data_IF_628751386134
#
_entry.id   IF_628751386134
#
_cell.length_a   1.000
_cell.length_b   1.000
_cell.length_c   1.000
_cell.angle_alpha   90.00
_cell.angle_beta   90.00
_cell.angle_gamma   90.00
#
_symmetry.space_group_name_H-M   'P 1'
#
loop_
_entity.id
_entity.type
_entity.pdbx_description
1 polymer ?
#
# COMPACT_ATOMS: atom_id res chain seq x y z
N UNK A 1 8.16 21.24 -14.76
CA UNK A 1 7.17 20.72 -13.41
C UNK A 1 5.81 22.41 -13.38
N UNK A 2 5.10 22.25 -13.32
CA UNK A 2 4.44 23.26 -12.82
C UNK A 2 4.40 23.62 -10.93
N UNK A 3 4.07 24.96 -10.67
CA UNK A 3 4.42 25.38 -9.12
C UNK A 3 3.26 24.11 -8.35
N UNK A 4 2.02 23.87 -9.13
CA UNK A 4 1.08 22.50 -8.02
C UNK A 4 2.32 21.85 -8.26
N UNK A 5 2.74 20.87 -9.15
CA UNK A 5 3.29 19.78 -8.98
C UNK A 5 4.77 19.79 -8.09
N UNK A 6 5.40 20.72 -7.91
CA UNK A 6 6.33 21.22 -6.87
C UNK A 6 5.72 21.47 -5.71
N UNK A 7 4.71 22.36 -5.44
CA UNK A 7 4.34 21.86 -3.90
C UNK A 7 3.93 20.34 -3.51
N UNK A 8 3.26 19.47 -4.42
CA UNK A 8 2.83 18.09 -4.34
C UNK A 8 3.62 17.41 -4.01
N UNK A 9 4.90 17.51 -4.41
CA UNK A 9 6.56 16.73 -4.31
C UNK A 9 6.74 16.98 -3.23
N UNK A 10 6.84 18.52 -2.21
CA UNK A 10 7.13 18.88 -1.51
C UNK A 10 6.46 18.66 -0.27
N UNK A 11 5.22 18.27 -0.58
CA UNK A 11 3.82 17.98 0.70
C UNK A 11 4.57 16.39 1.13
N UNK A 12 4.56 15.47 -0.25
CA UNK A 12 4.97 14.25 -0.32
C UNK A 12 6.51 14.36 0.87
N UNK A 13 7.46 15.16 0.53
CA UNK A 13 8.79 14.81 0.84
C UNK A 13 8.64 15.11 2.57
N UNK A 14 8.37 16.62 2.73
CA UNK A 14 7.59 16.22 4.16
C UNK A 14 6.61 15.43 4.74
N UNK A 15 6.01 14.33 4.42
CA UNK A 15 5.12 13.35 5.20
C UNK A 15 6.36 12.51 4.85
N UNK A 16 7.01 12.43 4.29
CA UNK A 16 7.60 11.22 4.71
C UNK A 16 9.31 11.65 6.15
N UNK A 17 9.37 12.63 5.94
CA UNK A 17 10.46 13.41 6.66
C UNK A 17 9.82 13.84 8.36
N UNK A 18 8.96 13.90 8.46
CA UNK A 18 8.22 14.82 9.63
C UNK A 18 6.62 14.11 9.57
N UNK A 19 6.07 13.49 9.13
CA UNK A 19 4.85 12.91 9.30
C UNK A 19 3.98 14.25 8.80
N UNK A 20 2.66 13.50 8.81
CA UNK A 20 0.99 14.53 8.81
C UNK A 20 1.21 15.79 9.56
N UNK A 21 0.73 15.05 11.15
CA UNK A 21 1.14 15.70 11.87
C UNK A 21 2.15 17.08 12.53
N UNK A 22 2.66 17.19 11.94
CA UNK A 22 3.69 17.91 12.01
C UNK A 22 4.31 18.63 10.68
N UNK A 23 3.61 18.84 10.03
CA UNK A 23 4.12 19.41 8.62
C UNK A 23 3.28 20.96 8.48
N UNK A 24 4.07 21.49 8.45
CA UNK A 24 3.39 23.23 8.18
C UNK A 24 3.53 23.43 7.07
N UNK A 25 2.34 24.80 6.39
CA UNK A 25 2.65 25.15 5.49
C UNK A 25 3.91 26.01 4.59
N UNK A 26 4.87 26.31 6.22
CA UNK A 26 5.93 26.48 6.01
C UNK A 26 6.95 25.65 5.62
N UNK A 27 6.82 24.50 5.94
CA UNK A 27 7.69 23.73 5.63
C UNK A 27 7.50 23.25 4.49
N UNK A 28 6.60 23.17 3.87
CA UNK A 28 6.24 22.68 2.29
C UNK A 28 7.00 23.63 1.55
N UNK A 29 6.65 24.77 1.39
CA UNK A 29 7.20 26.24 0.78
C UNK A 29 9.09 26.16 0.69
N UNK A 30 9.18 26.08 2.11
CA UNK A 30 10.65 25.93 2.29
C UNK A 30 11.33 24.86 1.29
N UNK A 31 11.24 23.91 1.44
CA UNK A 31 11.23 22.42 0.91
C UNK A 31 11.74 23.18 -1.25
N UNK A 32 10.34 23.72 -0.90
CA UNK A 32 9.80 23.77 -2.72
C UNK A 32 10.34 25.21 -3.17
N UNK A 33 10.60 26.39 -2.17
CA UNK A 33 11.16 27.74 -3.00
C UNK A 33 9.57 28.36 -3.51
N UNK A 34 8.52 27.66 -3.27
CA UNK A 34 7.37 28.30 -3.69
C UNK A 34 6.87 29.33 -2.49
N UNK A 35 5.63 30.52 -3.00
CA UNK A 35 5.44 31.20 -1.55
C UNK A 35 4.40 30.52 -1.04
N UNK A 36 3.95 31.15 0.19
CA UNK A 36 2.49 30.71 0.78
C UNK A 36 1.23 30.99 0.10
N UNK A 37 1.26 31.75 -0.76
CA UNK A 37 -0.29 32.13 -1.35
C UNK A 37 -0.02 31.04 -2.54
N UNK A 38 0.47 30.23 -3.12
CA UNK A 38 0.65 29.62 -4.03
C UNK A 38 -0.01 28.46 -3.11
N UNK A 39 -0.11 27.82 -2.31
CA UNK A 39 -0.60 26.81 -1.40
C UNK A 39 -2.46 27.56 -1.67
N UNK A 40 -2.88 28.24 -1.21
CA UNK A 40 -4.20 28.86 -1.23
C UNK A 40 -4.69 28.42 -2.70
N UNK A 41 -3.61 29.38 -4.21
CA UNK A 41 -4.27 29.23 -5.26
C UNK A 41 -4.29 28.00 -5.43
N UNK A 42 -3.28 27.13 -5.58
CA UNK A 42 -3.40 25.83 -6.28
C UNK A 42 -4.48 24.30 -5.82
N UNK A 43 -4.30 24.55 -4.15
CA UNK A 43 -4.82 23.33 -3.24
C UNK A 43 -6.24 24.13 -2.49
N UNK A 44 -6.17 25.21 -2.24
CA UNK A 44 -7.13 25.88 -1.16
C UNK A 44 -6.69 25.86 0.15
N UNK A 45 -6.44 24.92 0.77
CA UNK A 45 -5.33 24.80 2.22
C UNK A 45 -4.52 23.89 2.36
N UNK A 46 -3.75 24.37 3.36
CA UNK A 46 -2.56 23.30 3.55
C UNK A 46 -3.15 21.68 4.08
N UNK A 47 -4.01 21.87 4.46
CA UNK A 47 -4.57 19.97 4.91
C UNK A 47 -5.45 19.74 3.12
N UNK A 48 -5.95 20.41 2.39
CA UNK A 48 -6.36 19.64 1.32
C UNK A 48 -4.71 19.16 0.23
N UNK A 49 -3.75 20.41 0.43
CA UNK A 49 -2.36 19.60 0.03
C UNK A 49 -1.82 18.50 0.32
N UNK A 50 -1.82 18.23 1.86
CA UNK A 50 -1.35 17.52 2.68
C UNK A 50 -1.96 15.84 2.35
N UNK A 51 -3.98 16.14 2.16
CA UNK A 51 -4.35 15.02 1.56
C UNK A 51 -3.76 14.45 0.31
N UNK A 52 -4.54 15.55 -0.59
CA UNK A 52 -3.74 15.22 -2.01
C UNK A 52 -2.21 14.49 -1.46
N UNK A 53 -1.14 14.67 -0.96
CA UNK A 53 -0.33 13.92 -0.86
C UNK A 53 0.04 12.90 -0.39
N UNK A 54 -0.48 12.61 0.38
CA UNK A 54 -1.40 11.02 1.28
C UNK A 54 -1.62 10.24 0.31
N UNK A 55 -2.60 10.79 -0.59
CA UNK A 55 -3.37 10.04 -1.41
C UNK A 55 -2.55 9.59 -2.70
N UNK A 56 -1.54 10.37 -3.16
CA UNK A 56 -0.32 10.28 -4.35
C UNK A 56 0.61 9.29 -3.64
N UNK A 57 0.95 9.68 -2.27
CA UNK A 57 1.78 8.62 -2.00
C UNK A 57 1.44 7.27 -1.82
N UNK A 58 0.18 7.03 -1.48
CA UNK A 58 -0.47 6.12 -0.94
C UNK A 58 -0.44 4.82 -2.40
N UNK A 59 -0.74 5.77 -3.80
CA UNK A 59 -0.82 5.45 -4.96
C UNK A 59 0.58 4.72 -5.79
N UNK A 60 1.53 5.59 -5.18
CA UNK A 60 2.95 5.27 -5.63
C UNK A 60 3.41 4.45 -5.06
N UNK A 61 3.09 3.86 -3.70
CA UNK A 61 3.27 2.55 -2.97
C UNK A 61 2.28 1.36 -3.70
N UNK A 62 1.12 1.52 -4.08
CA UNK A 62 0.44 0.32 -4.72
C UNK A 62 1.46 0.26 -6.33
N UNK A 63 1.79 1.24 -6.87
CA UNK A 63 2.44 0.68 -8.14
C UNK A 63 4.05 0.29 -7.82
N UNK A 64 4.06 0.64 -6.77
CA UNK A 64 5.96 0.21 -6.52
C UNK A 64 5.03 -1.48 -6.01
N UNK A 65 4.28 -2.06 -5.40
CA UNK A 65 4.19 -2.99 -5.10
C UNK A 65 4.01 -3.59 -6.38
N UNK A 66 3.58 -3.13 -7.46
CA UNK A 66 2.78 -3.63 -8.33
C UNK A 66 4.19 -3.98 -9.45
N UNK A 67 5.26 -2.89 -9.76
CA UNK A 67 6.57 -3.06 -10.36
C UNK A 67 7.20 -3.91 -9.50
N UNK A 68 7.35 -4.06 -8.35
CA UNK A 68 8.26 -5.29 -7.93
C UNK A 68 8.39 -6.61 -7.97
N UNK A 69 6.94 -6.64 -8.50
CA UNK A 69 6.47 -7.73 -9.14
C UNK A 69 6.58 -8.64 -10.42
N UNK A 70 7.64 -8.97 -10.73
CA UNK A 70 7.14 -10.06 -11.72
C UNK A 70 6.78 -11.60 -11.50
N UNK A 71 5.76 -10.98 -12.45
CA UNK A 71 4.02 -12.58 -11.97
C UNK A 71 4.58 -13.63 -12.72
N UNK A 72 5.61 -14.70 -12.48
CA UNK A 72 6.09 -15.69 -12.38
C UNK A 72 4.12 -16.33 -11.75
N UNK A 73 3.36 -16.50 -12.75
CA UNK A 73 2.35 -17.46 -12.34
C UNK A 73 1.72 -18.90 -12.09
N UNK A 74 3.16 -19.64 -12.57
CA UNK A 74 3.37 -20.98 -12.15
C UNK A 74 2.85 -21.44 -10.88
N UNK A 75 2.79 -22.45 -10.63
CA UNK A 75 2.81 -23.25 -9.06
C UNK A 75 1.12 -22.82 -8.47
N UNK A 76 1.27 -23.13 -7.62
CA UNK A 76 -0.17 -22.94 -6.89
C UNK A 76 -0.61 -21.80 -5.95
N UNK A 77 -1.81 -21.24 -5.73
CA UNK A 77 -1.81 -19.89 -5.49
C UNK A 77 -1.23 -19.16 -4.28
N UNK A 78 -0.54 -20.37 -3.58
CA UNK A 78 -0.18 -19.80 -2.14
C UNK A 78 1.52 -19.84 -2.88
N UNK A 79 2.00 -20.76 -3.78
CA UNK A 79 3.36 -20.21 -4.04
C UNK A 79 3.35 -18.73 -5.20
N UNK A 80 2.24 -18.74 -5.80
CA UNK A 80 2.23 -17.37 -6.57
C UNK A 80 2.30 -16.11 -5.14
N UNK A 81 1.59 -16.34 -4.57
CA UNK A 81 1.32 -15.10 -3.47
C UNK A 81 2.83 -15.26 -2.55
N UNK A 82 3.64 -16.06 -2.49
CA UNK A 82 4.95 -16.56 -1.66
C UNK A 82 5.99 -15.44 -2.61
N UNK A 83 6.18 -16.03 -4.23
CA UNK A 83 6.56 -15.40 -4.44
C UNK A 83 6.44 -13.51 -4.70
N UNK A 84 5.12 -13.42 -4.96
CA UNK A 84 4.47 -11.57 -5.14
C UNK A 84 5.57 -11.51 -3.32
N UNK A 85 5.24 -11.78 -2.32
CA UNK A 85 5.35 -11.04 -1.09
C UNK A 85 7.44 -11.43 -1.03
N UNK A 86 7.45 -12.28 -1.95
CA UNK A 86 9.56 -12.44 -1.64
C UNK A 86 9.93 -10.72 -2.53
N UNK A 87 9.22 -10.68 -3.89
CA UNK A 87 9.10 -9.45 -4.85
C UNK A 87 9.13 -8.17 -3.89
N UNK A 88 7.95 -7.88 -3.32
CA UNK A 88 7.52 -6.80 -2.35
C UNK A 88 8.49 -6.63 -1.26
N UNK A 89 9.35 -7.80 -0.11
CA UNK A 89 10.26 -7.58 0.54
C UNK A 89 11.72 -7.08 0.14
N UNK A 90 11.67 -8.05 -1.04
CA UNK A 90 13.64 -7.70 -1.22
C UNK A 90 13.07 -5.79 -2.25
N UNK A 91 11.80 -5.07 -2.83
CA UNK A 91 11.95 -3.85 -2.88
C UNK A 91 11.75 -2.94 -2.06
N UNK A 92 11.32 -2.98 -0.59
CA UNK A 92 10.97 -2.50 0.29
C UNK A 92 11.58 -1.63 0.92
N UNK A 93 13.19 -1.80 1.03
CA UNK A 93 14.01 -1.08 1.31
C UNK A 93 14.36 -0.06 0.45
N UNK A 94 14.37 0.21 -0.65
CA UNK A 94 14.24 1.20 -1.85
C UNK A 94 13.12 2.34 -1.71
N UNK A 95 11.84 2.05 -0.95
CA UNK A 95 10.36 2.51 -1.08
C UNK A 95 10.10 2.92 0.30
N UNK A 96 11.16 2.54 1.14
CA UNK A 96 10.93 3.13 2.95
C UNK A 96 10.09 4.26 2.93
N UNK A 97 10.58 5.40 2.01
CA UNK A 97 9.86 6.53 2.57
C UNK A 97 8.54 6.56 1.85
N UNK A 98 8.38 6.03 0.61
CA UNK A 98 6.73 6.01 -0.18
C UNK A 98 6.01 4.95 1.23
N UNK A 99 6.51 3.73 1.60
CA UNK A 99 5.54 3.07 2.66
C UNK A 99 5.34 4.16 3.60
N UNK A 100 6.55 4.25 4.61
CA UNK A 100 6.22 4.75 5.14
C UNK A 100 5.01 6.31 5.30
N UNK A 101 5.78 6.84 4.43
CA UNK A 101 4.50 8.12 4.28
C UNK A 101 3.07 7.92 3.75
N UNK A 102 3.13 6.40 3.07
CA UNK A 102 1.37 6.10 2.77
C UNK A 102 1.27 5.27 4.09
N UNK A 103 1.72 4.93 4.84
CA UNK A 103 1.05 4.13 5.96
C UNK A 103 0.01 5.74 6.75
N UNK A 104 0.12 6.50 6.70
CA UNK A 104 -0.24 7.89 7.14
C UNK A 104 -1.58 8.13 6.24
N UNK A 105 -2.18 7.93 5.59
CA UNK A 105 -3.27 7.97 4.64
C UNK A 105 -4.18 7.07 5.35
N UNK A 106 -4.28 5.93 6.28
CA UNK A 106 -4.83 4.93 6.61
C UNK A 106 -5.33 5.92 7.92
N UNK A 107 -4.42 6.83 9.24
CA UNK A 107 -4.56 7.29 10.13
C UNK A 107 -5.44 8.75 9.36
N UNK A 108 -5.56 9.42 8.14
CA UNK A 108 -6.35 10.72 7.50
C UNK A 108 -7.99 10.17 7.09
N UNK A 109 -7.98 8.81 6.57
CA UNK A 109 -8.79 8.64 5.93
C UNK A 109 -9.98 8.53 7.38
N UNK A 110 -9.86 8.11 8.91
CA UNK A 110 -10.61 8.60 9.75
C UNK A 110 -11.11 9.92 9.73
N UNK A 111 -10.44 11.03 9.35
CA UNK A 111 -10.84 12.57 9.57
C UNK A 111 -11.15 13.14 8.30
N UNK A 112 -10.83 12.63 6.97
CA UNK A 112 -10.68 13.23 5.42
C UNK A 112 -11.81 12.25 5.02
N UNK A 113 -12.96 12.34 4.55
CA UNK A 113 -13.59 11.91 3.77
C UNK A 113 -13.52 11.72 2.10
N UNK A 114 -12.58 12.70 1.80
CA UNK A 114 -11.52 12.84 0.71
C UNK A 114 -10.91 11.75 0.21
N UNK A 115 -9.87 11.67 1.86
CA UNK A 115 -8.88 10.55 1.57
C UNK A 115 -9.67 8.95 2.12
N UNK A 116 -10.53 8.62 2.41
CA UNK A 116 -11.65 7.55 2.97
C UNK A 116 -12.02 7.40 1.39
N UNK A 117 -13.25 8.25 0.54
CA UNK A 117 -13.11 7.82 -0.42
C UNK A 117 -12.22 7.15 -1.45
N UNK A 118 -11.07 7.76 -1.66
CA UNK A 118 -10.09 7.47 -2.41
C UNK A 118 -9.61 5.69 -1.78
N UNK A 119 -9.43 5.94 -0.93
CA UNK A 119 -8.55 4.75 -0.31
C UNK A 119 -9.76 3.82 -0.64
N UNK A 120 -10.85 3.49 -0.60
CA UNK A 120 -12.00 3.19 -0.53
C UNK A 120 -12.04 2.07 -2.08
N UNK A 121 -11.56 3.11 -3.18
CA UNK A 121 -12.00 2.47 -4.37
C UNK A 121 -9.96 2.59 -4.88
N UNK A 122 -9.16 2.52 -4.22
CA UNK A 122 -8.10 1.76 -4.20
C UNK A 122 -8.27 0.06 -3.84
N UNK A 123 -8.85 0.50 -2.48
CA UNK A 123 -8.73 -0.96 -2.20
C UNK A 123 -9.45 -1.90 -2.81
N UNK A 124 -10.54 -1.54 -3.38
CA UNK A 124 -11.34 -2.39 -4.49
C UNK A 124 -10.48 -2.80 -5.78
N UNK A 125 -9.97 -1.81 -6.51
CA UNK A 125 -9.19 -2.17 -7.25
C UNK A 125 -7.82 -3.21 -6.83
N UNK A 126 -7.48 -2.64 -5.80
CA UNK A 126 -5.92 -4.11 -5.19
C UNK A 126 -6.84 -5.05 -4.92
N UNK A 127 -7.52 -5.44 -4.36
CA UNK A 127 -8.39 -6.77 -4.05
C UNK A 127 -8.98 -7.49 -5.59
N UNK A 128 -9.23 -6.58 -6.41
CA UNK A 128 -9.48 -7.23 -7.55
C UNK A 128 -7.97 -7.83 -8.15
N UNK A 129 -6.85 -7.19 -8.35
CA UNK A 129 -5.92 -7.60 -8.30
C UNK A 129 -4.84 -8.40 -7.94
N UNK A 130 -4.91 -8.31 -6.85
CA UNK A 130 -4.33 -9.61 -6.19
C UNK A 130 -5.07 -10.59 -6.25
N UNK A 131 -6.39 -10.87 -6.51
CA UNK A 131 -7.64 -11.96 -6.86
C UNK A 131 -6.82 -12.48 -7.80
N UNK A 132 -6.42 -11.87 -8.84
CA UNK A 132 -6.36 -11.97 -10.19
C UNK A 132 -4.63 -12.79 -10.65
N UNK A 133 -3.64 -11.70 -9.49
CA UNK A 133 -2.86 -12.33 -9.57
C UNK A 133 -2.85 -14.31 -8.54
N UNK A 134 -3.08 -13.67 -7.31
CA UNK A 134 -3.02 -15.12 -6.88
C UNK A 134 -4.05 -16.26 -7.60
N UNK A 135 -5.34 -16.39 -7.92
CA UNK A 135 -5.38 -17.37 -9.02
C UNK A 135 -5.01 -17.37 -10.54
N UNK A 136 -4.03 -16.85 -10.70
CA UNK A 136 -3.88 -16.53 -12.32
C UNK A 136 -4.59 -16.66 -13.63
N UNK A 137 -5.41 -15.71 -13.63
CA UNK A 137 -6.51 -15.30 -13.93
C UNK A 137 -6.42 -13.76 -14.19
N UNK A 138 -6.91 -13.01 -15.34
CA UNK A 138 -6.85 -11.48 -15.87
C UNK A 138 -7.77 -11.08 -14.93
N UNK A 139 -7.43 -9.78 -14.67
CA UNK A 139 -8.34 -9.04 -13.42
C UNK A 139 -9.66 -8.80 -14.14
N UNK A 140 -10.02 -8.74 -15.34
CA UNK A 140 -11.34 -8.68 -15.66
C UNK A 140 -12.15 -9.99 -15.55
N UNK A 141 -11.75 -11.54 -15.16
CA UNK A 141 -12.34 -12.65 -15.28
C UNK A 141 -12.02 -12.86 -13.59
N UNK A 142 -11.87 -11.37 -12.64
CA UNK A 142 -12.07 -11.76 -11.20
C UNK A 142 -14.03 -11.60 -10.53
N UNK A 143 -14.12 -13.07 -10.46
CA UNK A 143 -15.55 -12.53 -9.41
C UNK A 143 -15.71 -11.92 -8.31
N UNK A 144 -16.65 -10.91 -8.05
CA UNK A 144 -16.96 -10.05 -6.92
C UNK A 144 -16.75 -11.32 -5.48
N UNK A 145 -16.13 -12.46 -5.69
CA UNK A 145 -16.23 -13.37 -4.21
C UNK A 145 -15.08 -13.49 -4.26
N UNK A 146 -14.24 -13.51 -5.12
CA UNK A 146 -12.65 -13.82 -5.46
C UNK A 146 -12.20 -12.88 -4.98
N UNK A 147 -12.51 -11.91 -5.46
CA UNK A 147 -11.85 -10.16 -4.94
C UNK A 147 -12.47 -10.03 -3.47
N UNK A 148 -13.54 -10.38 -2.86
CA UNK A 148 -13.86 -10.41 -1.42
C UNK A 148 -13.00 -10.95 -0.34
N UNK A 149 -13.48 -12.76 -0.94
CA UNK A 149 -12.30 -13.32 -0.19
C UNK A 149 -10.85 -13.13 -0.27
N UNK A 150 -10.38 -13.95 -1.42
CA UNK A 150 -8.77 -14.10 -1.55
C UNK A 150 -8.05 -12.78 -1.99
N UNK A 151 -9.30 -11.87 -2.72
CA UNK A 151 -7.77 -10.48 -3.05
C UNK A 151 -8.10 -9.65 -1.40
N UNK A 152 -9.10 -10.05 -0.84
CA UNK A 152 -9.25 -9.40 0.79
C UNK A 152 -8.02 -9.88 1.72
N UNK A 153 -7.49 -11.25 1.57
CA UNK A 153 -6.96 -12.21 2.33
C UNK A 153 -5.35 -11.60 1.79
N UNK A 154 -5.10 -11.73 0.83
CA UNK A 154 -3.80 -10.87 0.09
C UNK A 154 -3.57 -10.31 0.60
N UNK A 155 -4.73 -9.25 0.49
CA UNK A 155 -4.23 -7.99 0.95
C UNK A 155 -3.78 -7.33 2.56
N UNK A 156 -4.77 -8.19 3.12
CA UNK A 156 -4.66 -8.60 4.71
C UNK A 156 -3.49 -9.09 5.22
N UNK A 157 -2.89 -9.73 4.62
CA UNK A 157 -0.89 -10.21 4.47
C UNK A 157 -0.37 -9.21 4.14
N UNK A 158 -0.11 -8.93 2.92
CA UNK A 158 0.50 -7.79 2.35
C UNK A 158 0.55 -6.21 3.74
N UNK A 159 -0.24 -5.80 3.74
CA UNK A 159 -0.43 -5.06 4.64
C UNK A 159 0.29 -5.36 6.04
N UNK A 160 -0.15 -6.53 6.85
CA UNK A 160 0.08 -6.91 7.82
C UNK A 160 1.75 -7.02 8.07
N UNK A 161 2.50 -7.77 6.38
CA UNK A 161 3.85 -8.06 6.35
C UNK A 161 4.47 -6.12 6.74
N UNK A 162 3.55 -5.87 5.65
CA UNK A 162 4.53 -4.46 5.33
C UNK A 162 4.42 -3.75 6.72
N UNK A 163 3.77 -3.35 7.43
CA UNK A 163 3.77 -2.71 8.78
C UNK A 163 4.78 -3.70 9.96
N UNK A 164 4.51 -4.93 9.80
CA UNK A 164 5.82 -5.31 10.66
C UNK A 164 7.06 -5.15 10.20
N UNK A 165 7.74 -5.35 9.00
CA UNK A 165 8.54 -5.02 8.14
C UNK A 165 8.97 -3.87 8.44
N UNK A 166 8.29 -2.82 8.61
CA UNK A 166 8.62 -1.30 8.85
C UNK A 166 8.66 -1.01 10.16
N UNK A 167 8.23 -1.75 11.34
CA UNK A 167 8.27 -1.60 12.69
C UNK A 167 10.10 -2.64 13.22
N UNK A 168 9.84 -3.56 12.84
CA UNK A 168 10.97 -4.49 12.81
C UNK A 168 11.46 -5.13 11.30
N UNK A 169 12.21 -4.75 10.83
CA UNK A 169 12.78 -5.42 9.40
C UNK A 169 13.43 -6.54 10.14
N UNK A 170 13.97 -6.87 11.36
CA UNK A 170 14.97 -7.93 11.66
C UNK A 170 14.32 -9.60 11.67
N UNK A 171 13.05 -8.85 12.44
CA UNK A 171 12.57 -9.80 12.77
C UNK A 171 10.97 -10.30 12.37
N UNK A 172 11.36 -9.53 10.49
CA UNK A 172 9.94 -9.60 9.68
C UNK A 172 9.72 -11.40 9.63
N UNK A 173 8.64 -11.98 9.49
CA UNK A 173 8.27 -13.50 8.80
C UNK A 173 9.39 -13.44 7.46
N UNK A 174 9.24 -14.38 6.94
CA UNK A 174 9.67 -14.73 5.78
C UNK A 174 8.34 -14.77 5.04
N UNK A 175 8.60 -14.43 3.13
CA UNK A 175 7.50 -15.06 2.36
C UNK A 175 7.59 -16.27 2.50
N UNK A 176 8.86 -17.26 3.07
CA UNK A 176 8.26 -18.70 2.84
C UNK A 176 7.77 -18.95 4.15
N UNK A 177 7.57 -18.41 5.72
CA UNK A 177 6.94 -18.64 7.06
C UNK A 177 5.59 -18.64 6.82
N UNK A 178 5.44 -17.44 5.72
CA UNK A 178 3.78 -16.94 5.57
C UNK A 178 3.11 -17.92 4.69
N UNK A 179 3.78 -18.73 4.01
CA UNK A 179 3.32 -20.13 3.21
C UNK A 179 3.11 -21.12 3.36
N UNK A 180 4.36 -21.44 4.54
CA UNK A 180 4.51 -22.67 5.39
C UNK A 180 3.31 -22.70 6.16
N UNK A 181 3.18 -21.39 6.81
CA UNK A 181 1.60 -20.68 7.94
C UNK A 181 0.12 -21.12 7.47
N UNK A 182 -0.01 -20.36 5.88
CA UNK A 182 -0.80 -20.94 5.58
C UNK A 182 -0.82 -22.60 4.67
N UNK A 183 -0.02 -22.87 4.07
CA UNK A 183 -0.74 -24.69 4.16
C UNK A 183 -1.18 -25.25 5.21
N UNK A 184 -0.69 -25.14 6.79
CA UNK A 184 -0.83 -25.30 7.95
C UNK A 184 -1.98 -24.89 8.30
N UNK A 185 -2.39 -23.95 8.31
CA UNK A 185 -4.61 -22.95 7.95
C UNK A 185 -4.96 -24.34 6.94
N UNK A 186 -4.69 -24.67 6.04
CA UNK A 186 -5.47 -25.43 5.12
C UNK A 186 -5.59 -26.84 5.47
N UNK A 187 -4.74 -27.79 6.09
CA UNK A 187 -4.23 -28.88 6.14
C UNK A 187 -5.22 -29.48 7.56
N UNK A 188 -5.42 -28.31 8.46
CA UNK A 188 -6.19 -28.72 9.29
C UNK A 188 -7.34 -29.24 9.28
N UNK A 189 -8.18 -29.04 8.13
CA UNK A 189 -9.44 -29.00 7.60
C UNK A 189 -9.98 -30.44 8.20
N UNK A 190 -9.46 -31.49 8.19
CA UNK A 190 -9.84 -32.81 8.36
C UNK A 190 -10.03 -33.39 10.00
N UNK A 191 -10.78 -33.44 10.69
CA UNK A 191 -10.44 -34.60 11.75
C UNK A 191 -10.67 -35.74 10.97
N UNK A 192 -9.51 -36.55 11.60
CA UNK A 192 -9.81 -38.16 11.25
C UNK A 192 -11.15 -38.53 11.46
N UNK A 193 -12.10 -39.11 11.26
CA UNK A 193 -13.42 -39.71 11.85
C UNK A 193 -12.45 -40.64 12.63
N UNK A 194 -12.30 -41.03 14.08
CA UNK A 194 -12.11 -42.28 14.34
C UNK A 194 -13.10 -43.02 14.62
N UNK A 195 -12.25 -44.27 14.16
CA UNK A 195 -13.46 -45.41 13.68
C UNK A 195 -14.36 -45.71 15.12
#
# INVERSE_FOLDING_TARGET
MGQREDLLAGAKRCLAERGYAHTTARDIVAVTGANLASIGYHFGSKDALLNAAVIETFEEWGDAVADAVTADLAGTPAERLEHFLVGLLRAAPEKRNVLVASVQAYAQAEFATEVREQLLRIYADSRRDLAALVLAVHPDDVSPEAARTVGSLALALINGVMLQWMLDPASTPSARDLAQAMRTLSNETHPKATE
#
